data_IF_474417291245
#
_entry.id   IF_474417291245
#
_cell.length_a   1.000
_cell.length_b   1.000
_cell.length_c   1.000
_cell.angle_alpha   90.00
_cell.angle_beta   90.00
_cell.angle_gamma   90.00
#
_symmetry.space_group_name_H-M   'P 1'
#
loop_
_entity.id
_entity.type
_entity.pdbx_description
1 polymer ?
#
# COMPACT_ATOMS: atom_id res chain seq x y z
N UNK A 1 -9.10 17.57 -18.08
CA UNK A 1 -9.19 17.49 -16.85
C UNK A 1 -8.21 16.74 -15.99
N UNK A 2 -7.17 17.58 -15.20
CA UNK A 2 -6.17 17.09 -14.38
C UNK A 2 -6.25 16.75 -13.52
N UNK A 3 -5.63 15.05 -12.77
CA UNK A 3 -5.82 14.88 -11.42
C UNK A 3 -4.44 14.62 -11.11
N UNK A 4 -4.31 14.94 -9.99
CA UNK A 4 -2.81 15.17 -9.65
C UNK A 4 -3.00 14.16 -8.09
N UNK A 5 -2.65 13.34 -8.10
CA UNK A 5 -3.07 12.03 -7.16
C UNK A 5 -1.44 12.78 -5.48
N UNK A 6 -1.97 12.84 -4.05
CA UNK A 6 -1.67 13.67 -3.11
C UNK A 6 -0.98 12.23 -2.53
N UNK A 7 -1.94 11.52 -1.72
CA UNK A 7 -1.73 11.08 -0.93
C UNK A 7 -2.34 9.57 -0.90
N UNK A 8 -1.49 8.14 -0.85
CA UNK A 8 -1.78 6.96 -0.82
C UNK A 8 -2.38 6.29 0.44
N UNK A 9 -3.64 6.23 1.21
CA UNK A 9 -4.20 5.85 2.12
C UNK A 9 -4.28 4.04 2.02
N UNK A 10 -3.66 3.73 2.90
CA UNK A 10 -3.96 2.00 3.02
C UNK A 10 -4.45 1.77 4.55
N UNK A 11 -4.94 0.13 4.48
CA UNK A 11 -5.27 -0.51 5.40
C UNK A 11 -5.67 -1.79 5.37
N UNK A 12 -4.94 -2.43 6.26
CA UNK A 12 -4.74 -4.08 6.19
C UNK A 12 -5.14 -4.67 7.45
N UNK A 13 -6.33 -6.18 7.35
CA UNK A 13 -6.75 -6.76 8.55
C UNK A 13 -6.33 -7.78 8.03
N UNK A 14 -5.11 -8.47 8.95
CA UNK A 14 -4.77 -9.51 9.27
C UNK A 14 -5.73 -10.22 10.17
N UNK A 15 -5.56 -11.74 9.95
CA UNK A 15 -6.05 -12.46 11.34
C UNK A 15 -5.28 -12.95 12.01
N UNK A 16 -5.18 -12.65 13.16
CA UNK A 16 -4.46 -12.95 14.20
C UNK A 16 -3.03 -12.42 14.25
N UNK A 17 -1.99 -12.55 14.46
CA UNK A 17 -0.73 -11.72 14.85
C UNK A 17 0.67 -11.70 13.40
N UNK A 18 0.97 -11.03 13.52
CA UNK A 18 1.69 -11.05 12.14
C UNK A 18 3.15 -11.23 12.37
N UNK A 19 4.04 -12.04 11.37
CA UNK A 19 5.02 -12.43 11.69
C UNK A 19 6.47 -12.00 12.41
N UNK A 20 7.20 -11.99 12.82
CA UNK A 20 8.14 -11.64 13.03
C UNK A 20 9.13 -10.87 11.75
N UNK A 21 9.17 -9.32 11.70
CA UNK A 21 9.66 -8.59 10.83
C UNK A 21 9.00 -8.32 9.40
N UNK A 22 7.48 -8.79 9.55
CA UNK A 22 6.90 -8.37 8.28
C UNK A 22 6.61 -7.33 8.00
N UNK A 23 6.86 -7.06 6.73
CA UNK A 23 7.20 -6.04 5.38
C UNK A 23 5.93 -6.18 4.60
N UNK A 24 5.51 -5.00 4.38
CA UNK A 24 4.73 -4.57 3.47
C UNK A 24 4.92 -3.65 2.43
N UNK A 25 4.20 -3.94 1.44
CA UNK A 25 4.77 -2.53 0.16
C UNK A 25 3.41 -2.65 -0.98
N UNK A 26 3.11 -1.48 -1.50
CA UNK A 26 2.39 -1.85 -2.15
C UNK A 26 3.28 -1.14 -3.56
N UNK A 27 2.72 -2.18 -4.51
CA UNK A 27 3.25 -1.86 -5.98
C UNK A 27 2.91 -1.20 -6.80
N UNK A 28 3.25 -0.32 -7.85
CA UNK A 28 2.38 -0.37 -9.55
C UNK A 28 3.43 -0.73 -9.81
N UNK A 29 3.18 -0.82 -11.74
CA UNK A 29 3.57 -0.74 -12.98
C UNK A 29 5.32 -0.02 -12.71
N UNK A 30 5.39 0.74 -12.15
CA UNK A 30 6.49 1.61 -12.03
C UNK A 30 7.43 1.73 -10.36
N UNK A 31 6.91 1.31 -9.39
CA UNK A 31 7.33 1.79 -8.43
C UNK A 31 7.23 1.24 -7.44
N UNK A 32 7.45 0.56 -6.50
CA UNK A 32 6.95 0.18 -4.70
C UNK A 32 7.02 1.23 -4.00
N UNK A 33 5.97 1.15 -2.79
CA UNK A 33 6.41 2.27 -1.54
C UNK A 33 5.92 1.31 -0.73
N UNK A 34 7.26 1.20 0.54
CA UNK A 34 7.18 0.42 1.41
C UNK A 34 5.90 0.96 2.76
N UNK A 35 5.28 0.24 2.93
CA UNK A 35 4.56 0.59 4.11
C UNK A 35 4.58 0.30 5.69
N UNK A 36 4.41 1.31 6.52
CA UNK A 36 5.40 0.94 7.82
C UNK A 36 4.33 -0.06 8.71
N UNK A 37 3.35 0.40 8.86
CA UNK A 37 2.40 -0.03 9.32
C UNK A 37 1.15 -0.49 8.68
N UNK A 38 0.15 -1.37 9.35
CA UNK A 38 -1.00 -2.15 8.74
C UNK A 38 -2.08 -1.30 8.38
N UNK A 39 -1.83 0.09 8.84
CA UNK A 39 -2.94 1.04 8.27
C UNK A 39 -1.75 2.75 8.31
N UNK A 40 -2.31 3.22 7.75
CA UNK A 40 -1.59 4.71 7.61
C UNK A 40 -1.98 5.67 6.37
N UNK A 41 -1.26 6.45 5.97
CA UNK A 41 -1.10 7.35 4.54
C UNK A 41 0.12 8.03 4.28
N UNK A 42 0.45 7.99 3.02
CA UNK A 42 1.84 8.74 2.28
C UNK A 42 1.54 9.81 1.62
N UNK A 43 2.54 10.56 1.61
CA UNK A 43 2.76 11.31 0.15
C UNK A 43 2.81 10.87 -1.00
N UNK A 44 2.44 10.70 -2.07
CA UNK A 44 2.32 9.91 -3.24
C UNK A 44 3.88 10.96 -3.44
N UNK A 45 4.82 10.76 -4.01
CA UNK A 45 6.03 11.23 -5.08
C UNK A 45 5.17 11.87 -6.43
N UNK A 46 5.64 12.86 -7.04
CA UNK A 46 5.14 13.29 -8.43
C UNK A 46 5.60 12.39 -9.00
N UNK A 47 4.30 12.71 -10.22
CA UNK A 47 3.85 11.67 -11.41
C UNK A 47 3.78 10.24 -11.21
N UNK A 48 3.20 9.62 -9.55
CA UNK A 48 2.67 8.73 -8.93
C UNK A 48 1.20 8.70 -9.93
N UNK A 49 0.91 7.33 -10.84
CA UNK A 49 -0.84 7.18 -11.47
C UNK A 49 -1.85 7.50 -10.00
N UNK A 50 -2.59 8.16 -10.32
CA UNK A 50 -3.80 7.65 -9.41
C UNK A 50 -4.46 6.91 -9.88
N UNK A 51 -4.68 5.96 -11.12
CA UNK A 51 -4.73 4.66 -11.56
C UNK A 51 -4.23 3.75 -10.97
N UNK A 52 -4.82 2.31 -10.70
CA UNK A 52 -4.03 1.14 -10.68
C UNK A 52 -3.41 0.49 -11.82
N UNK A 53 -3.40 -0.84 -11.96
CA UNK A 53 -3.22 -1.36 -10.70
C UNK A 53 -2.34 -1.31 -9.48
N UNK A 54 -2.77 -1.48 -8.53
CA UNK A 54 -1.85 -1.55 -7.29
C UNK A 54 -2.21 -2.98 -6.44
N UNK A 55 -0.78 -3.35 -6.60
CA UNK A 55 -1.07 -4.76 -5.56
C UNK A 55 0.39 -4.16 -4.22
N UNK A 56 -0.93 -5.71 -3.51
CA UNK A 56 -0.41 -5.50 -2.09
C UNK A 56 0.95 -6.47 -2.05
N UNK A 57 2.52 -6.30 -1.48
CA UNK A 57 3.38 -7.60 -1.44
C UNK A 57 3.62 -7.86 0.10
N UNK A 58 3.57 -8.74 0.45
CA UNK A 58 3.75 -9.60 1.88
C UNK A 58 5.29 -9.93 1.75
N UNK A 59 5.97 -9.64 2.87
CA UNK A 59 6.82 -10.64 3.18
C UNK A 59 7.91 -10.46 4.57
N UNK A 60 8.56 -11.79 4.88
CA UNK A 60 8.65 -11.70 5.86
C UNK A 60 10.21 -11.38 6.10
N UNK A 61 10.96 -10.92 7.17
CA UNK A 61 12.60 -10.95 6.89
C UNK A 61 13.03 -12.34 7.62
N UNK A 62 11.94 -13.03 8.31
CA UNK A 62 12.46 -14.36 8.63
C UNK A 62 13.00 -15.35 7.55
N UNK A 63 13.85 -16.05 7.65
CA UNK A 63 14.33 -17.28 6.61
C UNK A 63 13.31 -18.52 7.16
N UNK A 64 12.94 -19.07 6.21
CA UNK A 64 11.80 -20.29 5.93
C UNK A 64 10.76 -19.89 6.03
N UNK A 65 9.60 -20.47 6.32
CA UNK A 65 7.85 -20.22 6.66
C UNK A 65 7.09 -19.50 7.43
N UNK A 66 6.56 -18.54 7.51
CA UNK A 66 5.83 -17.77 7.79
C UNK A 66 5.39 -18.38 9.26
N UNK A 67 5.65 -18.48 10.16
CA UNK A 67 5.21 -18.29 12.08
C UNK A 67 4.99 -17.32 12.54
N UNK A 68 3.87 -17.31 12.79
CA UNK A 68 2.84 -17.63 12.47
C UNK A 68 2.19 -17.05 11.13
N UNK A 69 1.41 -18.28 10.41
CA UNK A 69 0.75 -18.47 9.04
C UNK A 69 0.22 -17.37 9.09
N UNK A 70 0.33 -16.10 7.89
CA UNK A 70 -0.15 -14.94 7.49
C UNK A 70 -1.43 -15.16 6.66
N UNK A 71 -2.40 -14.98 7.50
CA UNK A 71 -4.03 -14.62 6.61
C UNK A 71 -4.30 -13.40 6.45
N UNK A 72 -4.40 -12.90 5.55
CA UNK A 72 -5.13 -11.59 5.09
C UNK A 72 -6.72 -11.72 4.76
N UNK A 73 -7.41 -10.66 5.76
CA UNK A 73 -8.92 -10.35 5.52
C UNK A 73 -9.37 -9.69 4.74
N UNK A 74 -8.97 -8.14 4.66
CA UNK A 74 -8.73 -7.46 3.40
C UNK A 74 -7.98 -6.55 3.72
N UNK A 75 -7.96 -6.25 2.56
CA UNK A 75 -6.74 -5.00 1.72
C UNK A 75 -7.58 -4.08 1.40
N UNK A 76 -7.51 -2.59 1.76
CA UNK A 76 -7.85 -1.75 1.03
C UNK A 76 -7.16 -0.32 0.81
N UNK A 77 -7.04 0.05 -0.30
CA UNK A 77 -6.20 1.20 -1.05
C UNK A 77 -7.48 2.47 -1.51
N UNK A 78 -6.63 3.39 -0.67
CA UNK A 78 -7.60 4.61 -1.00
C UNK A 78 -6.59 5.95 -1.34
N UNK A 79 -6.83 6.49 -3.11
CA UNK A 79 -6.36 7.50 -3.24
C UNK A 79 -6.72 9.30 -3.46
N UNK A 80 -6.06 9.65 -2.38
CA UNK A 80 -6.36 11.26 -2.45
C UNK A 80 -5.81 11.99 -3.47
N UNK A 81 -6.62 12.81 -4.26
CA UNK A 81 -6.26 13.14 -5.59
C UNK A 81 -7.12 14.96 -5.51
N UNK A 82 -6.34 15.15 -5.95
CA UNK A 82 -6.72 16.71 -6.31
C UNK A 82 -7.06 16.81 -7.60
N UNK A 83 -8.30 17.45 -8.51
CA UNK A 83 -8.95 17.70 -9.60
C UNK A 83 -8.43 19.58 -10.09
N UNK A 84 -7.64 19.35 -10.88
CA UNK A 84 -7.94 20.72 -11.51
C UNK A 84 -9.22 21.33 -12.61
N UNK A 85 -9.82 22.14 -12.82
CA UNK A 85 -10.85 22.51 -13.37
C UNK A 85 -10.08 24.07 -14.14
N UNK A 86 -9.95 24.39 -15.12
CA UNK A 86 -9.77 25.17 -15.66
C UNK A 86 -10.88 26.01 -15.94
N UNK A 87 -10.63 27.07 -15.57
CA UNK A 87 -12.11 28.42 -15.78
C UNK A 87 -11.88 28.58 -16.65
#
# INVERSE_FOLDING_TARGET
KGVTPKHLLWKITPDGPTPPGFRIRVCNNLRCLMLRELAGEIPLPAGFPAAGPFRFEYQSVARGEMTPPLTILKNEITIRSVSYTPR
#
